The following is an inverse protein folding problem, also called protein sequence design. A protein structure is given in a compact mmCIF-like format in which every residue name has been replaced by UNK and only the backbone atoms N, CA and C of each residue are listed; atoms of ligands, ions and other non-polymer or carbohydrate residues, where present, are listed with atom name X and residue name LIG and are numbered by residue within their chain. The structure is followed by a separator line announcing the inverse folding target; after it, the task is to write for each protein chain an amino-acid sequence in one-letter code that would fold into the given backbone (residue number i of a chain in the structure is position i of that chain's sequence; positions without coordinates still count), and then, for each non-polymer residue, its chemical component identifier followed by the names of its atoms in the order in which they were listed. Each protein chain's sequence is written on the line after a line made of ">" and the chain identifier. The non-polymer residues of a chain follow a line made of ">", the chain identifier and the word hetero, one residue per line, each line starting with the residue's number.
data_IF_482423358766
#
_entry.id   IF_482423358766
#
_cell.length_a   1.000
_cell.length_b   1.000
_cell.length_c   1.000
_cell.angle_alpha   90.00
_cell.angle_beta   90.00
_cell.angle_gamma   90.00
#
_symmetry.space_group_name_H-M   'P 1'
#
loop_
_entity.id
_entity.type
_entity.pdbx_description
1 polymer ?
#
# COMPACT_ATOMS: atom_id res chain seq x y z
N UNK A 1 9.78 0.67 -10.41
CA UNK A 1 11.33 1.48 -10.22
C UNK A 1 12.09 2.48 -10.44
N UNK A 2 12.20 2.77 -11.87
CA UNK A 2 12.77 3.70 -12.47
C UNK A 2 11.96 5.16 -11.59
N UNK A 3 10.42 5.05 -12.30
CA UNK A 3 9.83 6.18 -11.52
C UNK A 3 9.38 6.38 -10.62
N UNK A 4 9.46 5.65 -9.95
CA UNK A 4 9.16 6.03 -8.61
C UNK A 4 10.46 6.63 -7.75
N UNK A 5 11.51 6.31 -7.95
CA UNK A 5 12.90 7.22 -7.96
C UNK A 5 13.00 8.16 -8.42
N UNK A 6 12.33 8.44 -9.88
CA UNK A 6 12.28 9.98 -10.00
C UNK A 6 11.62 10.80 -9.06
N UNK A 7 10.12 10.52 -9.16
CA UNK A 7 9.44 11.04 -8.09
C UNK A 7 9.78 11.43 -6.84
N UNK A 8 10.23 10.21 -6.19
CA UNK A 8 10.63 10.90 -4.54
C UNK A 8 11.96 11.19 -4.79
N UNK A 9 13.15 11.42 -6.03
CA UNK A 9 14.07 12.24 -6.00
C UNK A 9 13.99 13.75 -5.94
N UNK A 10 12.68 14.04 -6.86
CA UNK A 10 12.35 15.49 -7.30
C UNK A 10 11.95 16.13 -5.99
N UNK A 11 10.89 15.14 -5.33
CA UNK A 11 10.55 15.33 -4.25
C UNK A 11 11.20 15.97 -2.74
N UNK A 12 12.06 15.52 -2.29
CA UNK A 12 13.34 14.80 -1.15
C UNK A 12 14.11 15.69 -1.66
N UNK A 13 14.99 15.99 -3.13
CA UNK A 13 16.06 16.46 -3.45
C UNK A 13 17.27 14.88 -2.84
N UNK A 14 18.72 15.47 -3.49
CA UNK A 14 19.53 14.09 -3.58
C UNK A 14 20.20 14.18 -3.09
N UNK A 15 20.31 15.26 -1.59
CA UNK A 15 21.59 15.61 -0.70
C UNK A 15 21.12 15.31 0.33
N UNK A 16 22.56 15.47 1.38
CA UNK A 16 22.35 15.64 2.61
C UNK A 16 21.62 13.73 3.53
N UNK A 17 20.75 13.84 4.51
CA UNK A 17 20.06 12.91 4.89
C UNK A 17 18.73 12.24 3.84
N UNK A 18 18.09 13.41 3.11
CA UNK A 18 17.32 13.29 2.15
C UNK A 18 17.99 11.71 1.11
N UNK A 19 18.75 12.81 0.03
CA UNK A 19 19.78 11.82 -0.54
C UNK A 19 20.02 10.33 -0.15
N UNK A 20 20.95 10.36 1.18
CA UNK A 20 21.43 8.70 1.34
C UNK A 20 19.58 8.01 1.92
N UNK A 21 19.04 9.02 2.19
CA UNK A 21 17.91 8.01 2.08
C UNK A 21 17.18 7.16 0.92
N UNK A 22 16.99 8.16 0.20
CA UNK A 22 16.63 7.85 -1.29
C UNK A 22 17.47 7.15 -2.28
N UNK A 23 18.66 7.41 -2.13
CA UNK A 23 19.34 6.45 -2.42
C UNK A 23 18.90 4.63 -2.36
N UNK A 24 19.05 4.76 -0.51
CA UNK A 24 19.11 3.86 0.49
C UNK A 24 17.86 2.83 -0.52
N UNK A 25 17.02 3.58 -0.06
CA UNK A 25 15.40 2.70 -0.29
C UNK A 25 15.38 2.45 -1.66
N UNK A 26 15.58 3.20 -2.59
CA UNK A 26 15.87 2.94 -4.34
C UNK A 26 16.51 1.41 -4.54
N UNK A 27 17.62 1.35 -4.01
CA UNK A 27 18.56 0.25 -4.08
C UNK A 27 17.84 -1.25 -3.29
N UNK A 28 17.24 -0.69 -1.82
CA UNK A 28 16.35 -1.83 -1.47
C UNK A 28 15.29 -2.53 -2.16
N UNK A 29 14.57 -1.10 -2.60
CA UNK A 29 13.49 -1.88 -3.53
C UNK A 29 13.58 -2.43 -4.65
N UNK A 30 14.56 -1.71 -4.99
CA UNK A 30 14.97 -2.41 -6.49
C UNK A 30 15.25 -4.33 -6.75
N UNK A 31 15.94 -4.87 -5.46
CA UNK A 31 15.53 -5.92 -5.36
C UNK A 31 14.59 -6.86 -5.06
N UNK A 32 13.54 -5.93 -4.52
CA UNK A 32 12.12 -6.72 -4.48
C UNK A 32 11.53 -7.19 -5.82
N UNK A 33 11.66 -6.35 -7.55
CA UNK A 33 11.20 -6.48 -8.18
C UNK A 33 12.42 -7.19 -9.13
N UNK A 34 13.49 -7.60 -8.45
CA UNK A 34 14.13 -8.63 -9.13
C UNK A 34 14.25 -10.15 -9.04
N UNK A 35 13.82 -9.94 -7.66
CA UNK A 35 14.25 -11.61 -6.79
C UNK A 35 12.87 -12.03 -7.25
N UNK A 36 11.34 -11.32 -7.20
CA UNK A 36 10.35 -11.85 -7.57
C UNK A 36 9.95 -12.50 -9.23
N UNK A 37 10.64 -11.28 -10.47
CA UNK A 37 11.08 -11.71 -11.85
C UNK A 37 11.61 -13.16 -11.50
N UNK A 38 12.72 -13.06 -11.31
CA UNK A 38 13.88 -14.20 -11.36
C UNK A 38 13.12 -15.92 -10.52
N UNK A 39 12.47 -15.61 -9.46
CA UNK A 39 11.29 -16.34 -9.24
C UNK A 39 10.07 -16.64 -10.46
N UNK A 40 9.58 -15.76 -10.90
CA UNK A 40 8.41 -16.15 -12.13
C UNK A 40 9.21 -16.70 -13.13
N UNK A 41 10.29 -16.46 -13.08
CA UNK A 41 10.83 -17.33 -14.69
C UNK A 41 11.40 -18.64 -14.31
N UNK A 42 12.37 -18.58 -13.43
CA UNK A 42 12.65 -20.00 -13.06
C UNK A 42 11.65 -20.83 -12.85
N UNK A 43 10.55 -20.79 -11.66
CA UNK A 43 9.62 -21.09 -12.04
C UNK A 43 8.60 -21.89 -12.46
N UNK A 44 8.55 -21.08 -13.35
CA UNK A 44 8.06 -20.79 -15.13
C UNK A 44 6.22 -20.86 -14.44
N UNK A 45 6.12 -20.30 -13.51
CA UNK A 45 4.75 -19.83 -13.05
C UNK A 45 3.60 -18.43 -13.86
N UNK A 46 4.44 -18.10 -14.90
CA UNK A 46 3.84 -17.11 -15.83
C UNK A 46 4.16 -17.28 -17.19
N UNK A 47 3.25 -16.80 -18.03
CA UNK A 47 4.09 -16.31 -19.42
C UNK A 47 5.24 -15.50 -19.09
N UNK A 48 6.78 -16.23 -19.99
CA UNK A 48 7.90 -14.86 -19.33
C UNK A 48 7.55 -13.86 -21.01
N UNK A 49 6.74 -14.17 -21.98
CA UNK A 49 6.82 -13.36 -23.33
C UNK A 49 6.00 -12.23 -22.38
N UNK A 50 5.17 -12.50 -22.08
CA UNK A 50 3.65 -11.66 -21.85
C UNK A 50 3.68 -10.70 -20.40
N UNK A 51 4.94 -11.72 -19.09
CA UNK A 51 5.49 -11.10 -18.48
C UNK A 51 6.54 -9.49 -18.57
N UNK A 52 7.36 -9.89 -19.57
CA UNK A 52 8.26 -8.96 -19.96
C UNK A 52 7.36 -7.65 -21.05
N UNK A 53 6.67 -8.03 -21.59
CA UNK A 53 5.94 -7.37 -22.72
C UNK A 53 5.17 -6.35 -21.41
N UNK A 54 4.59 -6.57 -20.34
CA UNK A 54 3.73 -5.85 -20.02
C UNK A 54 4.38 -4.59 -18.96
N UNK A 55 5.89 -5.46 -18.07
CA UNK A 55 6.61 -4.57 -17.89
C UNK A 55 7.41 -3.66 -18.57
N UNK A 56 7.69 -3.43 -20.12
CA UNK A 56 8.03 -2.47 -20.85
C UNK A 56 6.90 -1.84 -21.43
N UNK A 57 5.68 -2.10 -20.86
CA UNK A 57 4.37 -1.56 -20.96
C UNK A 57 4.44 -0.38 -20.18
N UNK A 58 4.13 -0.65 -18.94
CA UNK A 58 4.26 -0.46 -17.32
C UNK A 58 5.31 0.42 -17.26
N UNK A 59 6.63 0.27 -17.57
CA UNK A 59 7.62 1.39 -17.25
C UNK A 59 8.07 2.26 -18.21
N UNK A 60 7.55 2.38 -19.75
CA UNK A 60 7.48 3.21 -21.03
C UNK A 60 6.14 4.11 -20.29
N UNK A 61 5.13 3.51 -19.97
CA UNK A 61 3.85 4.68 -19.58
C UNK A 61 4.20 5.85 -18.53
N UNK A 62 5.21 5.17 -17.27
CA UNK A 62 5.89 5.82 -15.73
C UNK A 62 4.41 5.36 -15.42
N UNK A 63 5.14 6.77 -13.82
CA UNK A 63 4.41 6.61 -12.95
C UNK A 63 4.72 8.27 -12.37
N UNK A 64 3.05 8.58 -12.04
CA UNK A 64 3.18 10.10 -11.44
C UNK A 64 2.59 10.01 -10.25
N UNK A 65 2.91 10.61 -9.35
CA UNK A 65 2.38 10.66 -7.91
C UNK A 65 1.58 11.99 -7.66
N UNK A 66 0.39 11.63 -7.30
CA UNK A 66 -0.70 12.27 -7.03
C UNK A 66 -0.63 13.66 -6.20
N UNK A 67 0.36 13.01 -5.34
CA UNK A 67 0.58 13.80 -4.00
C UNK A 67 1.97 14.66 -4.70
N UNK A 68 2.72 14.46 -5.66
CA UNK A 68 3.90 15.38 -6.50
C UNK A 68 4.02 16.74 -5.47
N UNK A 69 2.50 17.26 -5.39
CA UNK A 69 2.32 18.88 -4.98
C UNK A 69 3.38 18.93 -3.81
N UNK A 70 3.11 18.49 -2.50
CA UNK A 70 3.50 18.44 -1.16
C UNK A 70 4.62 17.22 -1.07
N UNK A 71 5.69 17.63 -0.15
CA UNK A 71 6.60 16.72 0.77
C UNK A 71 6.05 16.18 1.56
N UNK A 72 5.07 16.43 2.18
CA UNK A 72 4.02 16.04 3.77
C UNK A 72 3.07 14.99 2.93
N UNK A 73 2.22 15.47 2.25
CA UNK A 73 1.41 14.68 1.64
C UNK A 73 1.66 13.09 0.87
N UNK A 74 3.02 13.43 0.41
CA UNK A 74 4.16 12.28 -0.40
C UNK A 74 4.39 11.37 0.84
N UNK A 75 5.01 12.33 1.86
CA UNK A 75 5.60 11.08 2.91
C UNK A 75 4.33 10.10 3.84
N UNK A 76 3.26 11.28 4.03
CA UNK A 76 1.48 9.96 4.48
C UNK A 76 1.87 9.46 3.64
N UNK A 77 1.72 9.42 2.17
CA UNK A 77 0.92 8.63 0.84
C UNK A 77 1.91 7.14 1.31
N UNK A 78 3.14 7.23 1.35
CA UNK A 78 4.26 6.17 1.72
C UNK A 78 4.19 5.63 2.47
N UNK A 79 4.00 6.51 3.95
CA UNK A 79 3.83 5.73 5.13
C UNK A 79 2.95 4.52 5.33
N UNK A 80 1.66 4.84 4.54
CA UNK A 80 0.10 3.95 4.73
C UNK A 80 0.64 2.87 3.45
N UNK A 81 1.02 3.34 2.13
CA UNK A 81 1.63 2.73 0.69
C UNK A 81 2.42 1.45 1.25
N UNK A 82 3.51 1.54 2.05
CA UNK A 82 4.25 0.98 2.39
C UNK A 82 4.29 -0.72 3.32
N UNK A 83 2.69 -0.13 4.06
CA UNK A 83 2.33 -0.73 5.07
C UNK A 83 1.56 -1.88 4.07
N UNK A 84 0.88 -0.93 3.07
CA UNK A 84 -0.55 -1.89 2.19
C UNK A 84 0.53 -3.05 1.07
N UNK A 85 1.55 -2.59 1.15
CA UNK A 85 2.30 -3.76 0.05
C UNK A 85 2.93 -4.50 0.96
N UNK A 86 3.59 -4.05 2.26
CA UNK A 86 4.03 -5.44 3.32
C UNK A 86 2.78 -6.45 3.66
N UNK A 87 1.85 -5.60 3.73
CA UNK A 87 0.43 -7.24 3.97
C UNK A 87 0.14 -7.65 2.86
N UNK A 88 0.00 -7.35 1.34
CA UNK A 88 0.29 -7.97 0.11
C UNK A 88 1.09 -8.89 -0.32
N UNK A 89 2.15 -8.19 0.46
CA UNK A 89 3.28 -9.66 -0.17
C UNK A 89 3.00 -10.59 0.71
N UNK A 90 3.18 -10.56 2.31
CA UNK A 90 2.57 -11.34 3.28
C UNK A 90 1.37 -12.05 2.84
N UNK A 91 0.55 -11.61 2.55
CA UNK A 91 -0.80 -12.62 1.99
C UNK A 91 -0.83 -13.33 0.75
N UNK A 92 0.35 -12.91 -0.01
CA UNK A 92 0.48 -13.23 -1.73
C UNK A 92 1.73 -14.29 -1.29
N UNK A 93 2.48 -14.36 -0.78
CA UNK A 93 3.76 -15.84 0.50
C UNK A 93 2.31 -16.83 0.59
N UNK A 94 1.89 -16.28 1.55
CA UNK A 94 0.80 -17.58 2.20
C UNK A 94 -0.09 -18.12 1.52
N UNK A 95 -0.82 -17.27 0.15
CA UNK A 95 -1.82 -17.80 -0.75
C UNK A 95 -1.19 -18.67 -1.40
N UNK A 96 0.04 -18.12 -1.91
CA UNK A 96 0.62 -19.20 -2.98
C UNK A 96 0.74 -20.44 -3.33
N UNK A 97 1.17 -21.03 -1.80
CA UNK A 97 1.03 -22.42 -1.62
C UNK A 97 2.05 -22.93 -1.67
N UNK A 98 3.19 -21.83 -2.16
CA UNK A 98 4.88 -22.53 -2.54
C UNK A 98 5.95 -21.87 -1.12
N UNK A 99 6.04 -22.33 -0.43
CA UNK A 99 7.29 -22.72 0.48
C UNK A 99 8.22 -21.65 0.30
N UNK A 100 8.93 -21.60 -1.34
CA UNK A 100 9.93 -20.87 -1.58
C UNK A 100 9.29 -19.36 -1.91
N UNK A 101 8.09 -18.79 -2.81
CA UNK A 101 7.54 -18.12 -2.37
C UNK A 101 7.38 -17.20 -1.46
N UNK A 102 6.78 -18.00 -0.98
CA UNK A 102 6.23 -17.31 0.86
C UNK A 102 7.33 -17.12 1.64
N UNK A 103 8.17 -17.70 1.81
CA UNK A 103 9.74 -17.42 2.38
C UNK A 103 10.14 -16.00 1.91
N UNK A 104 10.00 -16.16 0.02
CA UNK A 104 10.56 -15.06 -0.65
C UNK A 104 10.29 -13.71 0.05
N UNK A 105 8.79 -13.46 -0.48
CA UNK A 105 7.88 -12.31 0.10
C UNK A 105 7.42 -12.45 1.18
N UNK A 106 7.95 -13.14 2.37
CA UNK A 106 8.10 -12.64 3.66
C UNK A 106 9.70 -11.90 3.74
N UNK A 107 10.64 -11.90 3.48
CA UNK A 107 11.67 -10.82 3.54
C UNK A 107 11.27 -9.86 2.82
N UNK A 108 10.58 -9.75 1.69
CA UNK A 108 10.40 -8.40 1.02
C UNK A 108 9.38 -7.92 1.73
N UNK A 109 8.44 -7.94 2.71
CA UNK A 109 7.36 -7.82 3.62
C UNK A 109 8.42 -7.34 5.24
N UNK A 110 9.72 -7.61 5.40
CA UNK A 110 10.38 -7.20 6.16
C UNK A 110 11.03 -5.95 5.81
N UNK A 111 11.90 -5.69 5.06
CA UNK A 111 12.34 -4.37 3.80
C UNK A 111 11.00 -3.42 4.23
N UNK A 112 9.74 -3.53 3.81
CA UNK A 112 8.46 -2.60 3.77
C UNK A 112 7.79 -1.83 4.84
N UNK A 113 8.20 -3.43 5.93
CA UNK A 113 8.11 -2.88 7.23
C UNK A 113 8.82 -1.89 8.04
N UNK A 114 10.34 -1.71 7.20
CA UNK A 114 11.61 -1.08 7.89
C UNK A 114 10.96 0.88 7.05
N UNK A 115 10.64 0.25 5.94
CA UNK A 115 10.37 1.54 5.69
C UNK A 115 9.15 2.02 6.13
N UNK A 116 7.95 1.64 6.18
CA UNK A 116 7.04 2.19 6.91
C UNK A 116 7.06 2.77 8.25
N UNK A 117 8.03 2.21 8.75
CA UNK A 117 8.43 2.43 10.10
C UNK A 117 9.19 3.34 9.76
N UNK A 118 10.27 4.06 9.07
CA UNK A 118 10.63 5.26 8.75
C UNK A 118 9.87 6.34 8.71
N UNK A 119 8.66 6.33 7.51
CA UNK A 119 7.89 7.48 7.03
C UNK A 119 6.95 7.27 7.75
N UNK A 120 6.02 6.77 9.04
CA UNK A 120 5.48 6.49 9.95
C UNK A 120 6.29 7.65 10.98
N UNK A 121 7.36 7.60 11.25
CA UNK A 121 8.09 8.00 12.27
C UNK A 121 8.34 9.64 11.96
N UNK A 122 8.58 9.78 10.45
CA UNK A 122 8.75 11.15 10.15
C UNK A 122 7.52 11.85 10.05
N UNK A 123 5.88 11.33 9.55
CA UNK A 123 4.87 12.01 10.06
C UNK A 123 3.98 12.20 11.28
N UNK A 124 5.46 11.25 12.42
CA UNK A 124 4.87 11.57 14.21
C UNK A 124 5.72 12.75 14.36
N UNK A 125 6.70 13.13 13.97
CA UNK A 125 8.02 14.29 14.20
C UNK A 125 7.20 15.50 13.18
N UNK A 126 6.49 15.18 12.23
CA UNK A 126 5.89 16.38 11.67
C UNK A 126 4.16 16.93 12.12
N UNK A 127 3.71 15.87 12.85
CA UNK A 127 2.59 16.37 13.94
C UNK A 127 3.10 16.72 14.81
N UNK A 128 4.01 17.02 15.72
CA UNK A 128 4.91 17.52 16.69
C UNK A 128 5.09 18.78 16.15
N UNK A 129 5.72 18.88 15.09
CA UNK A 129 5.93 20.62 14.75
C UNK A 129 4.88 21.38 14.18
N UNK A 130 4.06 20.72 13.51
CA UNK A 130 2.86 21.52 12.66
C UNK A 130 1.64 20.50 12.75
N UNK A 131 0.81 20.50 13.66
CA UNK A 131 0.00 19.47 13.82
C UNK A 131 -1.00 19.34 13.30
N UNK A 132 -1.84 20.54 12.84
CA UNK A 132 -2.73 20.94 11.50
C UNK A 132 -2.67 20.55 10.22
N UNK A 133 -1.37 20.62 9.75
CA UNK A 133 -0.64 20.53 8.27
C UNK A 133 -0.79 19.45 8.23
N UNK A 134 -0.10 18.64 9.06
CA UNK A 134 0.26 17.14 9.06
C UNK A 134 -0.89 16.18 8.92
N UNK A 135 -2.49 16.47 10.33
CA UNK A 135 -2.94 16.03 10.38
C UNK A 135 -4.22 16.29 8.76
N UNK A 136 -4.29 17.52 8.48
CA UNK A 136 -4.70 17.59 7.42
C UNK A 136 -4.18 16.49 5.62
N UNK A 137 -3.03 16.91 5.90
CA UNK A 137 -2.32 15.65 4.98
C UNK A 137 -2.65 14.32 4.81
N UNK A 138 -2.64 14.13 6.00
CA UNK A 138 -2.98 12.93 6.52
C UNK A 138 -4.37 12.82 6.04
N UNK A 139 -5.34 13.26 6.73
CA UNK A 139 -6.64 13.01 5.78
C UNK A 139 -6.60 12.78 4.76
N UNK A 140 -6.24 13.82 3.96
CA UNK A 140 -6.43 14.22 2.56
C UNK A 140 -5.62 12.49 1.56
N UNK A 141 -5.06 12.23 2.09
CA UNK A 141 -4.03 10.85 1.60
C UNK A 141 -4.80 9.73 1.98
N UNK A 142 -5.85 9.70 3.13
CA UNK A 142 -6.26 8.37 3.80
C UNK A 142 -7.48 8.56 2.81
N UNK A 143 -8.41 9.15 2.77
CA UNK A 143 -9.53 9.28 2.11
C UNK A 143 -9.38 9.31 0.10
N UNK A 144 -8.22 10.18 -0.30
CA UNK A 144 -7.43 9.74 -1.46
C UNK A 144 -7.28 8.65 -2.07
N UNK A 145 -6.65 7.78 -0.67
CA UNK A 145 -5.79 6.77 -1.08
C UNK A 145 -6.15 5.75 -2.07
N UNK A 146 -5.09 5.83 -3.11
CA UNK A 146 -4.73 4.69 -4.19
C UNK A 146 -3.84 3.95 -4.35
N UNK A 147 -3.80 3.01 -4.47
CA UNK A 147 -2.71 1.88 -5.13
C UNK A 147 -1.98 2.37 -6.14
N UNK A 148 -0.36 2.46 -6.13
CA UNK A 148 0.67 3.16 -7.15
C UNK A 148 -0.12 2.76 -8.71
N UNK A 149 -0.53 0.76 -8.57
CA UNK A 149 -0.83 0.01 -9.79
C UNK A 149 -2.56 0.44 -10.11
N UNK A 150 -2.89 1.65 -9.64
CA UNK A 150 -4.14 1.92 -10.20
C UNK A 150 -4.38 2.27 -11.98
N UNK A 151 -3.25 2.61 -12.16
CA UNK A 151 -2.65 3.25 -13.96
C UNK A 151 -2.46 2.06 -14.77
N UNK A 152 -1.99 0.63 -13.98
CA UNK A 152 -1.87 -0.48 -14.63
C UNK A 152 -2.86 -0.91 -15.60
N UNK A 153 -2.90 -1.22 -17.09
CA UNK A 153 -3.80 -1.88 -17.90
C UNK A 153 -4.32 -2.99 -17.11
N UNK A 154 -6.09 -3.20 -17.11
CA UNK A 154 -7.10 -3.88 -16.72
C UNK A 154 -6.71 -4.49 -14.78
N UNK A 155 -5.74 -3.03 -14.29
CA UNK A 155 -6.19 -3.07 -13.04
C UNK A 155 -7.37 -3.97 -12.31
N UNK A 156 -8.14 -2.47 -12.69
CA UNK A 156 -10.17 -2.90 -11.72
C UNK A 156 -9.74 -4.86 -11.45
N UNK A 157 -9.36 -5.41 -13.05
CA UNK A 157 -10.00 -6.71 -12.56
C UNK A 157 -8.95 -7.76 -11.87
N UNK A 158 -8.18 -7.07 -11.80
CA UNK A 158 -6.38 -7.79 -10.79
C UNK A 158 -6.98 -7.31 -9.14
N UNK A 159 -7.00 -6.18 -9.02
CA UNK A 159 -7.96 -5.80 -7.78
C UNK A 159 -9.13 -6.85 -7.35
N UNK A 160 -9.98 -6.84 -8.27
CA UNK A 160 -10.97 -7.80 -7.77
C UNK A 160 -10.96 -8.94 -7.40
N UNK A 161 -9.99 -9.54 -8.38
CA UNK A 161 -9.00 -11.58 -7.95
C UNK A 161 -8.41 -11.16 -6.84
N UNK A 162 -7.64 -9.65 -6.15
CA UNK A 162 -6.76 -10.03 -4.90
C UNK A 162 -7.88 -9.71 -4.01
N UNK A 163 -8.92 -8.62 -3.88
CA UNK A 163 -9.93 -8.44 -3.45
C UNK A 163 -10.46 -9.71 -2.80
N UNK A 164 -10.51 -10.74 -4.05
CA UNK A 164 -11.47 -12.15 -3.71
C UNK A 164 -10.96 -13.25 -3.02
N UNK A 165 -9.50 -13.14 -3.70
CA UNK A 165 -8.48 -13.96 -2.44
C UNK A 165 -7.88 -13.60 -1.87
N UNK A 166 -8.18 -12.48 -1.06
CA UNK A 166 -7.98 -12.35 0.30
C UNK A 166 -6.73 -11.57 0.14
N UNK A 167 -5.89 -11.58 -0.45
CA UNK A 167 -4.83 -10.63 -0.92
C UNK A 167 -4.81 -9.20 -0.10
N UNK A 168 -5.56 -8.68 -0.70
CA UNK A 168 -6.06 -7.23 -0.08
C UNK A 168 -7.36 -6.40 -0.74
N UNK A 169 -8.44 -6.17 0.34
CA UNK A 169 -9.62 -5.99 0.33
C UNK A 169 -9.93 -4.51 1.21
N UNK A 170 -11.13 -3.91 1.41
CA UNK A 170 -11.43 -3.24 2.70
C UNK A 170 -11.49 -3.45 3.50
N UNK A 171 -11.41 -4.62 4.47
CA UNK A 171 -10.96 -5.00 5.69
C UNK A 171 -9.93 -4.94 5.98
N UNK A 172 -9.22 -5.60 4.81
CA UNK A 172 -7.86 -5.44 5.16
C UNK A 172 -6.79 -4.39 5.15
N UNK A 173 -7.30 -3.05 4.22
CA UNK A 173 -7.09 -1.84 3.78
C UNK A 173 -7.67 -1.27 5.68
N UNK A 174 -8.57 -1.09 5.97
CA UNK A 174 -8.72 -0.74 6.99
C UNK A 174 -8.47 -0.94 8.27
N UNK A 175 -8.31 -2.51 8.74
CA UNK A 175 -7.75 -3.30 9.67
C UNK A 175 -6.15 -3.32 10.24
N UNK A 176 -5.51 -3.55 8.51
CA UNK A 176 -4.12 -3.79 9.12
C UNK A 176 -3.28 -2.50 8.28
N UNK A 177 -3.70 -1.64 7.49
CA UNK A 177 -3.15 -0.74 6.95
C UNK A 177 -3.26 0.66 7.38
N UNK A 178 -4.76 0.71 7.47
CA UNK A 178 -4.75 2.41 8.03
C UNK A 178 -5.05 2.67 9.44
N UNK A 179 -5.74 1.79 10.12
CA UNK A 179 -6.07 1.63 11.71
C UNK A 179 -4.52 1.46 12.16
N UNK A 180 -3.45 0.57 11.79
CA UNK A 180 -2.67 1.03 12.79
C UNK A 180 -1.52 2.28 13.07
N UNK A 181 -1.68 2.48 11.46
CA UNK A 181 -0.27 3.33 11.14
C UNK A 181 -1.31 4.75 12.17
N UNK A 182 -2.82 5.07 11.97
CA UNK A 182 -3.79 6.26 12.66
C UNK A 182 -3.52 5.77 13.90
N UNK A 183 -3.57 4.66 14.78
CA UNK A 183 -3.35 4.36 15.81
C UNK A 183 -2.41 4.56 16.73
N UNK A 184 -0.95 4.44 15.87
CA UNK A 184 0.18 5.02 16.26
C UNK A 184 0.61 6.35 16.28
N UNK A 185 0.11 6.86 15.11
CA UNK A 185 0.25 8.32 14.97
C UNK A 185 -0.75 9.17 16.23
N UNK A 186 -1.67 8.90 17.05
CA UNK A 186 -2.36 9.17 18.24
C UNK A 186 -3.20 9.55 17.05
N UNK A 187 -4.38 10.22 15.88
CA UNK A 187 -4.56 11.54 15.15
C UNK A 187 -6.12 11.63 15.43
N UNK A 188 -6.29 10.58 16.25
CA UNK A 188 -7.59 10.69 16.44
C UNK A 188 -8.48 11.40 17.69
N UNK A 189 -7.73 10.93 18.90
CA UNK A 189 -6.93 11.13 19.99
C UNK A 189 -6.45 12.67 20.55
N UNK A 190 -5.33 13.32 19.11
CA UNK A 190 -4.75 14.25 19.67
C UNK A 190 -5.22 15.43 19.84
N UNK A 191 -4.56 16.29 20.81
CA UNK A 191 -5.07 17.58 21.37
C UNK A 191 -4.54 18.46 20.91
N UNK A 192 -4.77 19.60 21.11
CA UNK A 192 -4.10 20.92 20.79
C UNK A 192 -4.12 21.37 19.63
N UNK A 193 -5.12 20.77 18.62
CA UNK A 193 -5.38 20.91 17.33
C UNK A 193 -6.28 22.46 17.20
N UNK A 194 -5.60 23.08 16.12
CA UNK A 194 -6.48 24.35 15.85
C UNK A 194 -7.35 24.10 14.93
N UNK A 195 -8.28 25.03 14.13
CA UNK A 195 -9.38 24.73 13.65
C UNK A 195 -9.83 23.74 12.46
N UNK A 196 -8.51 24.06 11.73
CA UNK A 196 -8.16 22.86 10.34
C UNK A 196 -7.75 21.69 10.81
N UNK A 197 -7.04 21.41 11.88
CA UNK A 197 -6.72 20.02 12.30
C UNK A 197 -7.87 19.69 13.36
N UNK A 198 -8.81 20.29 13.80
CA UNK A 198 -9.62 19.98 14.27
C UNK A 198 -11.43 18.82 13.14
N UNK A 199 -10.99 20.14 12.12
CA UNK A 199 -12.19 19.71 10.96
C UNK A 199 -11.37 18.44 10.05
N UNK A 200 -10.11 18.18 9.73
CA UNK A 200 -9.59 17.14 9.61
C UNK A 200 -9.64 15.98 10.45
N UNK A 201 -9.31 16.05 11.77
CA UNK A 201 -9.69 14.79 12.91
C UNK A 201 -10.74 14.28 12.53
N UNK A 202 -12.01 15.33 12.70
CA UNK A 202 -13.55 14.73 12.41
C UNK A 202 -13.40 14.42 11.22
N UNK A 203 -13.54 14.39 10.13
CA UNK A 203 -13.37 14.07 8.48
C UNK A 203 -12.76 12.69 8.49
N UNK A 204 -11.48 12.61 8.81
CA UNK A 204 -10.87 11.26 8.84
C UNK A 204 -11.42 10.11 9.71
N UNK A 205 -12.09 10.82 10.86
CA UNK A 205 -13.18 9.82 12.27
C UNK A 205 -14.48 9.24 11.40
N UNK A 206 -14.86 10.35 10.74
CA UNK A 206 -16.19 9.78 9.78
C UNK A 206 -15.76 8.95 8.78
N UNK A 207 -14.99 9.28 7.75
CA UNK A 207 -14.23 8.32 7.04
C UNK A 207 -13.72 6.82 7.17
N UNK A 208 -13.45 6.59 7.89
CA UNK A 208 -13.03 5.61 8.94
C UNK A 208 -13.74 4.58 8.99
N UNK A 209 -15.09 5.35 9.87
CA UNK A 209 -16.41 4.82 10.31
C UNK A 209 -16.66 4.38 8.66
N UNK A 210 -17.13 5.17 7.91
CA UNK A 210 -17.91 4.68 6.45
C UNK A 210 -16.76 3.61 5.70
N UNK A 211 -15.56 3.73 6.04
CA UNK A 211 -14.79 2.58 5.38
C UNK A 211 -15.06 1.28 6.20
N UNK A 212 -15.61 1.07 7.22
CA UNK A 212 -15.36 -0.11 8.42
C UNK A 212 -17.29 -0.80 7.72
N UNK A 213 -18.15 0.38 7.88
CA UNK A 213 -18.93 -0.29 7.35
C UNK A 213 -19.13 -0.89 5.78
N UNK A 214 -18.44 0.25 4.86
CA UNK A 214 -18.43 -0.94 3.47
C UNK A 214 -17.57 -2.19 3.41
N UNK A 215 -16.52 -1.97 4.51
CA UNK A 215 -15.67 -3.39 4.85
C UNK A 215 -16.73 -4.58 4.85
N UNK A 216 -17.52 -4.51 6.00
CA UNK A 216 -18.05 -5.56 7.01
C UNK A 216 -19.63 -6.14 5.48
N UNK A 217 -19.66 -5.19 4.57
CA UNK A 217 -20.29 -5.30 3.56
C UNK A 217 -20.00 -6.38 3.05
N UNK A 218 -18.58 -5.91 2.48
CA UNK A 218 -18.03 -6.35 1.36
C UNK A 218 -17.79 -8.08 2.03
N UNK A 219 -17.35 -8.03 3.35
CA UNK A 219 -17.12 -9.67 4.04
C UNK A 219 -18.31 -10.27 3.94
N UNK A 220 -19.16 -9.92 4.07
CA UNK A 220 -20.83 -10.61 4.44
C UNK A 220 -21.04 -11.18 2.84
N UNK A 221 -20.41 -10.33 1.73
CA UNK A 221 -20.57 -10.33 0.44
C UNK A 221 -19.66 -11.68 -0.10
N UNK A 222 -18.58 -11.59 0.10
CA UNK A 222 -17.51 -12.64 0.03
C UNK A 222 -18.44 -14.04 0.76
N UNK A 223 -18.49 -13.85 2.04
CA UNK A 223 -19.08 -15.20 2.50
C UNK A 223 -19.93 -15.82 2.28
N UNK A 224 -20.70 -15.06 1.76
CA UNK A 224 -22.19 -16.25 0.86
C UNK A 224 -21.76 -16.32 -0.35
N UNK A 225 -20.81 -16.01 -0.97
CA UNK A 225 -20.05 -15.88 -2.02
C UNK A 225 -19.69 -17.23 -1.93
N UNK A 226 -18.50 -17.42 -1.01
CA UNK A 226 -17.94 -18.47 -0.85
C UNK A 226 -18.59 -20.06 0.03
N UNK A 227 -19.83 -19.37 0.38
CA UNK A 227 -20.77 -20.56 0.73
C UNK A 227 -21.20 -21.02 -0.30
N UNK A 228 -21.88 -20.37 -1.62
CA UNK A 228 -22.56 -20.71 -2.51
C UNK A 228 -21.52 -21.55 -3.51
N UNK A 229 -20.56 -21.26 -3.53
CA UNK A 229 -19.40 -22.41 -4.17
C UNK A 229 -19.49 -23.59 -3.65
N UNK A 230 -18.96 -23.39 -2.32
CA UNK A 230 -19.15 -24.79 -1.74
C UNK A 230 -20.23 -25.71 -1.55
N UNK A 231 -21.26 -25.02 -1.82
CA UNK A 231 -23.00 -26.07 -1.85
C UNK A 231 -22.65 -26.15 -2.95
N UNK A 232 -22.38 -25.55 -3.94
CA UNK A 232 -22.02 -26.41 -5.36
C UNK A 232 -21.25 -27.13 -5.66
N UNK A 233 -19.98 -27.43 -5.02
CA UNK A 233 -19.04 -28.54 -5.04
C UNK A 233 -19.60 -29.70 -4.58
N UNK A 234 -20.47 -29.31 -3.52
CA UNK A 234 -20.71 -30.68 -3.06
C UNK A 234 -22.04 -30.98 -3.24
N UNK A 235 -22.63 -30.79 -4.41
CA UNK A 235 -23.94 -31.26 -5.27
C UNK A 235 -23.41 -31.47 -6.28
N UNK A 236 -22.06 -31.27 -6.97
CA UNK A 236 -21.33 -31.90 -8.33
C UNK A 236 -20.41 -33.07 -7.67
N UNK A 237 -20.22 -33.41 -6.55
CA UNK A 237 -19.35 -34.67 -6.27
C UNK A 237 -20.15 -35.76 -5.36
#
# INVERSE_FOLDING_TARGET
>A
MPSYHHEIAALFGRDGAWGTWVHRWTAEEARHGIVMRDYLLASRAVDPDALERFRMEHMSAGFESDNRHSMLHSVAYVAFQELATRVSHRNTGHQSGDPVCDRMLARIATDENLHMVFYRNLLRASLDLAPDLALSAIRDVVVDFRMPGHGIPNFGRAAAQMAIGEVYNLRIHHDDVLSPVLRYLKVLDRDGLGPEGLKAQEELGYFMGGLDDKASEFDEKLAARKARLAAKAAAEG
#
